data_IF_980108744287
#
_entry.id   IF_980108744287
#
_cell.length_a   1.000
_cell.length_b   1.000
_cell.length_c   1.000
_cell.angle_alpha   90.00
_cell.angle_beta   90.00
_cell.angle_gamma   90.00
#
_symmetry.space_group_name_H-M   'P 1'
#
loop_
_entity.id
_entity.type
_entity.pdbx_description
1 polymer ?
#
# COMPACT_ATOMS: atom_id res chain seq x y z
N UNK A 1 16.86 -78.84 -14.65
CA UNK A 1 17.10 -77.36 -15.30
C UNK A 1 16.17 -76.53 -15.13
N UNK A 2 16.13 -75.92 -13.92
CA UNK A 2 14.85 -74.70 -13.82
C UNK A 2 15.51 -73.75 -13.04
N UNK A 3 16.31 -72.56 -13.83
CA UNK A 3 16.69 -71.19 -12.95
C UNK A 3 15.52 -70.44 -12.92
N UNK A 4 15.40 -70.25 -11.72
CA UNK A 4 14.34 -69.46 -11.35
C UNK A 4 14.89 -67.75 -11.17
N UNK A 5 14.19 -67.03 -12.77
CA UNK A 5 14.89 -65.96 -12.64
C UNK A 5 14.73 -64.69 -11.36
N UNK A 6 15.38 -64.15 -10.60
CA UNK A 6 15.15 -63.91 -9.47
C UNK A 6 14.61 -62.31 -9.87
N UNK A 7 13.38 -61.83 -9.57
CA UNK A 7 12.91 -60.46 -9.63
C UNK A 7 14.10 -59.54 -9.77
N UNK A 8 13.76 -58.67 -10.96
CA UNK A 8 14.49 -57.49 -10.93
C UNK A 8 13.98 -56.34 -9.75
N UNK A 9 14.85 -55.92 -9.13
CA UNK A 9 14.72 -55.20 -8.26
C UNK A 9 14.71 -53.61 -9.07
N UNK A 10 13.71 -52.71 -8.72
CA UNK A 10 13.15 -51.53 -9.43
C UNK A 10 14.54 -50.80 -8.95
N UNK A 11 15.45 -49.92 -9.50
CA UNK A 11 16.25 -49.14 -9.27
C UNK A 11 15.36 -47.61 -8.28
N UNK A 12 16.37 -46.67 -7.28
CA UNK A 12 15.83 -46.21 -6.44
C UNK A 12 15.44 -44.92 -7.68
N UNK A 13 14.40 -44.03 -7.82
CA UNK A 13 14.46 -42.88 -8.49
C UNK A 13 14.85 -42.00 -7.95
N UNK A 14 16.30 -41.50 -8.13
CA UNK A 14 17.13 -40.13 -7.79
C UNK A 14 16.25 -39.10 -8.08
N UNK A 15 16.15 -38.80 -9.83
CA UNK A 15 15.71 -38.02 -10.25
C UNK A 15 14.64 -37.41 -9.79
N UNK A 16 13.54 -38.29 -9.68
CA UNK A 16 11.92 -37.95 -8.98
C UNK A 16 12.29 -37.49 -7.65
N UNK A 17 12.91 -38.31 -6.84
CA UNK A 17 13.36 -37.68 -5.87
C UNK A 17 13.89 -36.50 -5.48
N UNK A 18 14.68 -35.66 -6.17
CA UNK A 18 15.37 -34.50 -5.86
C UNK A 18 13.81 -33.48 -6.84
N UNK A 19 13.20 -33.96 -7.36
CA UNK A 19 12.57 -32.80 -8.45
C UNK A 19 10.80 -32.91 -7.47
N UNK A 20 10.53 -34.05 -6.51
CA UNK A 20 9.58 -33.92 -5.32
C UNK A 20 10.48 -33.33 -4.09
N UNK A 21 11.86 -33.53 -3.62
CA UNK A 21 12.04 -32.62 -2.64
C UNK A 21 12.50 -30.83 -3.09
N UNK A 22 12.95 -30.62 -4.08
CA UNK A 22 12.64 -29.09 -4.51
C UNK A 22 11.22 -28.51 -4.91
N UNK A 23 10.14 -29.44 -4.83
CA UNK A 23 9.03 -29.13 -5.00
C UNK A 23 8.23 -28.76 -3.86
N UNK A 24 8.72 -29.68 -3.02
CA UNK A 24 8.47 -29.66 -1.44
C UNK A 24 8.74 -28.66 -0.74
N UNK A 25 10.33 -28.16 -1.10
CA UNK A 25 10.73 -27.19 -0.44
C UNK A 25 10.43 -25.94 -0.64
N UNK A 26 9.88 -25.40 -2.31
CA UNK A 26 9.31 -24.33 -2.54
C UNK A 26 7.30 -24.37 -2.32
N UNK A 27 7.03 -25.45 -1.87
CA UNK A 27 5.45 -25.20 -1.23
C UNK A 27 5.40 -24.70 -0.20
N UNK A 28 6.22 -25.44 1.11
CA UNK A 28 6.70 -25.60 2.16
C UNK A 28 7.06 -23.52 2.44
N UNK A 29 8.54 -23.55 1.56
CA UNK A 29 8.62 -22.02 1.24
C UNK A 29 7.08 -20.92 0.85
N UNK A 30 6.50 -20.97 0.04
CA UNK A 30 5.33 -20.28 -0.09
C UNK A 30 4.29 -20.42 1.26
N UNK A 31 4.39 -21.71 1.87
CA UNK A 31 3.37 -21.44 2.95
C UNK A 31 4.23 -20.53 4.21
N UNK A 32 5.29 -20.58 4.59
CA UNK A 32 6.15 -19.64 5.75
C UNK A 32 5.72 -18.32 5.07
N UNK A 33 5.88 -18.37 4.04
CA UNK A 33 6.01 -16.58 3.26
C UNK A 33 4.47 -16.36 3.10
N UNK A 34 3.45 -16.99 3.18
CA UNK A 34 2.18 -16.44 3.28
C UNK A 34 1.91 -16.04 4.60
N UNK A 35 2.43 -16.97 5.76
CA UNK A 35 2.57 -16.62 7.62
C UNK A 35 3.10 -15.61 7.73
N UNK A 36 4.11 -14.80 7.06
CA UNK A 36 4.71 -13.77 7.40
C UNK A 36 3.89 -12.88 6.83
N UNK A 37 3.85 -12.82 5.78
CA UNK A 37 2.70 -11.72 5.01
C UNK A 37 1.07 -11.68 5.85
N UNK A 38 0.47 -12.40 6.39
CA UNK A 38 -0.18 -12.28 7.40
C UNK A 38 -0.08 -11.40 8.66
N UNK A 39 0.86 -11.71 8.82
CA UNK A 39 1.24 -11.00 10.55
C UNK A 39 1.63 -9.58 9.64
N UNK A 40 2.58 -9.36 8.61
CA UNK A 40 2.82 -8.00 8.05
C UNK A 40 1.57 -7.38 7.53
N UNK A 41 0.26 -7.79 7.43
CA UNK A 41 -0.75 -7.33 7.02
C UNK A 41 -1.59 -7.41 8.26
N UNK A 42 -1.82 -8.19 9.51
CA UNK A 42 -1.92 -7.51 10.61
C UNK A 42 -1.82 -6.15 11.66
N UNK A 43 -0.50 -6.45 11.44
CA UNK A 43 0.56 -4.88 11.72
C UNK A 43 -0.40 -3.69 10.80
N UNK A 44 -0.89 -3.95 10.01
CA UNK A 44 -0.92 -2.42 9.43
C UNK A 44 -2.73 -2.52 9.55
N UNK A 45 -3.11 -3.59 9.58
CA UNK A 45 -4.83 -3.49 10.68
C UNK A 45 -4.80 -2.71 11.53
N UNK A 46 -4.31 -3.44 12.28
CA UNK A 46 -4.23 -2.64 13.73
C UNK A 46 -3.46 -0.99 13.90
N UNK A 47 -2.76 -0.61 12.61
CA UNK A 47 -2.19 1.16 12.46
C UNK A 47 -3.45 1.53 11.99
N UNK A 48 -3.94 0.93 11.17
CA UNK A 48 -5.31 1.57 10.44
C UNK A 48 -6.88 1.72 11.54
N UNK A 49 -6.72 0.96 12.48
CA UNK A 49 -7.87 0.95 13.50
C UNK A 49 -7.15 1.54 14.46
N UNK A 50 -6.33 2.09 14.70
CA UNK A 50 -5.45 2.67 16.01
C UNK A 50 -5.68 4.47 15.38
N UNK A 51 -5.36 4.42 14.06
CA UNK A 51 -5.72 5.85 13.33
C UNK A 51 -7.22 6.18 13.66
N UNK A 52 -7.93 5.44 13.57
CA UNK A 52 -9.35 5.95 12.98
C UNK A 52 -10.14 6.26 14.02
N UNK A 53 -9.71 5.67 14.99
CA UNK A 53 -10.29 6.23 17.04
C UNK A 53 -9.32 7.06 17.69
N UNK A 54 -7.99 7.51 16.75
CA UNK A 54 -7.29 8.31 17.74
C UNK A 54 -8.02 9.92 17.84
N UNK A 55 -7.79 10.60 18.73
CA UNK A 55 -7.94 11.90 18.69
C UNK A 55 -7.06 12.61 17.94
N UNK A 56 -7.06 13.39 16.79
CA UNK A 56 -6.13 13.97 16.42
C UNK A 56 -5.17 14.80 17.02
N UNK A 57 -3.54 14.74 16.74
CA UNK A 57 -2.81 15.40 17.18
C UNK A 57 -2.46 17.02 16.78
N UNK A 58 -1.54 17.73 16.90
CA UNK A 58 -0.94 18.91 16.08
C UNK A 58 -0.15 18.23 15.72
N UNK A 59 -0.03 18.86 14.23
CA UNK A 59 0.98 18.35 13.04
C UNK A 59 2.47 18.49 13.54
N UNK A 60 2.49 19.87 13.83
CA UNK A 60 4.02 20.13 14.12
C UNK A 60 5.36 19.74 15.10
N UNK A 61 4.47 18.95 16.32
CA UNK A 61 5.37 18.04 17.30
C UNK A 61 5.75 16.87 16.80
N UNK A 62 4.84 16.75 15.82
CA UNK A 62 4.74 14.89 14.95
C UNK A 62 5.91 15.20 14.18
N UNK A 63 5.74 16.11 13.10
CA UNK A 63 6.73 16.65 12.14
C UNK A 63 8.70 16.77 12.34
N UNK A 64 7.93 17.27 13.87
CA UNK A 64 9.84 16.90 14.60
C UNK A 64 10.18 15.67 14.61
N UNK A 65 8.97 14.64 15.30
CA UNK A 65 9.41 13.65 15.77
C UNK A 65 9.94 12.65 14.16
N UNK A 66 9.08 13.23 12.96
CA UNK A 66 9.82 12.61 11.83
C UNK A 66 11.03 13.13 11.85
N UNK A 67 11.38 14.35 11.90
CA UNK A 67 12.53 15.21 10.88
C UNK A 67 14.02 14.03 11.95
N UNK A 68 13.88 13.49 13.54
CA UNK A 68 14.47 12.77 14.25
C UNK A 68 14.54 11.30 13.98
N UNK A 69 13.90 11.12 12.74
CA UNK A 69 13.36 9.73 11.68
C UNK A 69 12.62 8.39 12.99
N UNK A 70 11.71 9.07 13.62
CA UNK A 70 10.63 8.59 14.07
C UNK A 70 9.69 8.37 12.83
N UNK A 71 9.08 6.91 12.82
CA UNK A 71 7.78 6.33 12.67
C UNK A 71 6.92 7.11 12.37
N UNK A 72 6.14 8.35 11.89
CA UNK A 72 5.08 8.61 11.71
C UNK A 72 3.59 8.24 10.58
N UNK A 73 3.93 7.54 10.35
CA UNK A 73 3.20 6.95 9.25
C UNK A 73 2.01 6.06 10.03
N UNK A 74 0.71 6.68 9.67
CA UNK A 74 -0.98 6.30 10.22
C UNK A 74 -1.19 7.48 11.20
N UNK A 75 -0.40 7.92 11.74
CA UNK A 75 -0.72 9.03 12.61
C UNK A 75 -1.42 10.07 12.70
N UNK A 76 -2.76 10.74 12.91
CA UNK A 76 -3.84 11.22 12.92
C UNK A 76 -3.60 12.66 13.57
N UNK A 77 -3.83 13.52 12.69
CA UNK A 77 -3.25 15.20 12.91
C UNK A 77 -4.25 15.96 12.75
N UNK A 78 -4.06 16.79 13.18
CA UNK A 78 -4.71 18.57 12.78
C UNK A 78 -3.73 19.70 12.44
N UNK A 79 -4.24 20.22 11.50
CA UNK A 79 -3.51 21.40 11.07
C UNK A 79 -4.19 22.38 10.21
N UNK A 80 -4.47 23.59 10.25
CA UNK A 80 -4.75 24.55 9.04
C UNK A 80 -3.85 24.96 8.24
N UNK A 81 -4.65 25.05 6.78
CA UNK A 81 -4.18 25.46 5.59
C UNK A 81 -5.19 26.29 4.93
N UNK A 82 -4.50 26.92 3.77
CA UNK A 82 -5.32 27.39 2.81
C UNK A 82 -6.75 26.50 2.09
N UNK A 83 -7.43 27.04 2.16
CA UNK A 83 -8.71 26.01 1.34
C UNK A 83 -8.13 25.90 -0.12
N UNK A 84 -8.73 24.77 -1.01
CA UNK A 84 -8.65 24.47 -2.16
C UNK A 84 -9.03 25.68 -3.18
N UNK A 85 -9.78 26.67 -2.90
CA UNK A 85 -10.58 28.04 -3.25
C UNK A 85 -9.16 28.51 -3.26
N UNK A 86 -8.00 28.58 -2.54
CA UNK A 86 -7.00 29.60 -2.29
C UNK A 86 -5.35 29.30 -2.94
N UNK A 87 -5.62 27.64 -2.64
CA UNK A 87 -4.40 26.90 -2.87
C UNK A 87 -4.10 26.43 -4.20
N UNK A 88 -2.98 26.64 -5.34
CA UNK A 88 -2.92 25.91 -5.95
C UNK A 88 -2.43 24.42 -5.94
N UNK A 89 -3.38 23.44 -6.79
CA UNK A 89 -3.02 21.59 -6.65
C UNK A 89 -2.79 21.35 -7.53
N UNK A 90 -2.31 19.88 -7.69
CA UNK A 90 -1.75 18.92 -8.53
C UNK A 90 -2.92 17.96 -8.45
N UNK A 91 -3.19 17.29 -9.72
CA UNK A 91 -3.72 16.31 -10.24
C UNK A 91 -3.58 15.05 -10.21
N UNK A 92 -3.47 14.24 -9.59
CA UNK A 92 -2.81 12.64 -9.16
C UNK A 92 -3.13 11.88 -9.63
N UNK A 93 -3.19 11.27 -10.86
CA UNK A 93 -4.00 10.17 -11.59
C UNK A 93 -4.21 9.01 -10.43
N UNK A 94 -5.53 8.39 -10.12
CA UNK A 94 -5.91 7.80 -9.53
C UNK A 94 -7.29 7.01 -10.42
N UNK A 95 -6.99 5.42 -10.12
CA UNK A 95 -7.92 4.41 -10.58
C UNK A 95 -8.69 4.28 -8.97
N UNK A 96 -9.80 4.00 -8.63
CA UNK A 96 -10.67 3.88 -7.43
C UNK A 96 -11.18 2.49 -7.74
N UNK A 97 -11.44 1.91 -6.54
CA UNK A 97 -12.01 0.58 -6.59
C UNK A 97 -13.54 0.45 -7.46
N UNK A 98 -13.20 -0.51 -8.41
CA UNK A 98 -14.73 -0.45 -9.26
C UNK A 98 -14.11 -0.28 -10.79
N UNK A 99 -12.58 0.30 -10.67
CA UNK A 99 -12.30 0.62 -12.02
C UNK A 99 -12.60 2.40 -12.69
N UNK A 100 -13.17 3.15 -11.84
CA UNK A 100 -13.63 4.78 -12.16
C UNK A 100 -12.18 5.15 -12.22
N UNK A 101 -11.73 6.02 -12.69
CA UNK A 101 -10.77 6.83 -13.47
C UNK A 101 -10.72 8.36 -12.25
N UNK A 102 -10.12 8.74 -12.66
CA UNK A 102 -9.99 10.28 -11.79
C UNK A 102 -8.78 10.68 -10.83
N UNK A 103 -9.05 11.90 -10.30
CA UNK A 103 -7.54 12.96 -9.82
C UNK A 103 -7.58 12.60 -8.31
N UNK A 104 -6.82 12.28 -7.90
CA UNK A 104 -6.48 12.88 -6.44
C UNK A 104 -5.93 14.35 -6.42
N UNK A 105 -6.65 15.38 -5.37
CA UNK A 105 -6.01 17.00 -5.60
C UNK A 105 -5.16 16.98 -4.56
N UNK A 106 -4.00 17.22 -4.97
CA UNK A 106 -2.88 17.34 -3.63
C UNK A 106 -2.39 18.84 -4.09
N UNK A 107 -2.24 19.29 -2.95
CA UNK A 107 -2.09 21.07 -2.81
C UNK A 107 -1.20 20.86 -1.58
N UNK A 108 -0.25 22.02 -1.42
CA UNK A 108 0.48 22.53 -0.38
C UNK A 108 0.12 23.18 1.23
N UNK A 109 0.51 22.75 1.96
CA UNK A 109 0.09 23.33 3.48
C UNK A 109 1.17 23.65 4.40
N UNK A 110 1.62 25.35 4.35
CA UNK A 110 2.64 26.02 5.23
C UNK A 110 2.55 24.73 6.56
N UNK A 111 4.23 25.02 6.86
CA UNK A 111 4.32 24.03 8.43
C UNK A 111 4.92 25.66 8.96
N UNK A 112 4.68 26.33 10.35
CA UNK A 112 5.04 27.54 11.20
C UNK A 112 6.88 27.19 11.38
N UNK A 113 6.66 25.54 11.65
CA UNK A 113 7.62 25.56 13.17
C UNK A 113 8.05 24.25 12.53
N UNK A 114 9.43 24.02 12.63
CA UNK A 114 10.61 22.96 12.67
C UNK A 114 11.26 22.73 11.71
N UNK A 115 11.45 21.43 11.22
CA UNK A 115 12.80 21.64 9.72
C UNK A 115 12.14 21.74 8.36
N UNK A 116 11.07 21.18 8.36
CA UNK A 116 10.00 21.47 7.23
C UNK A 116 9.41 22.71 7.22
N UNK A 117 8.80 23.00 5.99
CA UNK A 117 8.19 24.41 5.39
C UNK A 117 7.28 24.54 5.02
N UNK A 118 6.68 22.53 4.65
CA UNK A 118 5.17 22.19 4.27
C UNK A 118 5.27 21.06 4.43
N UNK A 119 3.62 20.70 4.29
CA UNK A 119 3.14 18.90 4.42
C UNK A 119 1.99 18.72 3.01
N UNK A 120 2.57 17.92 1.93
CA UNK A 120 1.51 17.86 1.18
C UNK A 120 0.62 17.12 1.36
N UNK A 121 -0.59 18.00 1.12
CA UNK A 121 -2.33 17.32 1.35
C UNK A 121 -2.72 16.62 0.34
N UNK A 122 -3.44 15.99 0.61
CA UNK A 122 -3.95 14.67 -0.63
C UNK A 122 -5.48 15.18 0.00
N UNK A 123 -6.10 15.88 -0.72
CA UNK A 123 -7.91 16.64 -0.40
C UNK A 123 -8.90 15.36 -0.64
N UNK A 124 -8.44 14.27 -1.29
CA UNK A 124 -9.11 13.86 -1.89
C UNK A 124 -9.65 13.12 -3.29
N UNK A 125 -9.80 12.44 -3.92
CA UNK A 125 -10.61 11.70 -5.32
C UNK A 125 -11.75 12.84 -5.81
N UNK A 126 -11.57 12.80 -7.26
CA UNK A 126 -12.74 13.74 -8.08
C UNK A 126 -12.37 12.95 -9.13
N UNK A 127 -13.64 11.96 -9.70
CA UNK A 127 -14.19 11.25 -10.88
C UNK A 127 -13.81 11.89 -12.13
N UNK A 128 -13.00 11.39 -13.20
CA UNK A 128 -13.14 11.85 -14.25
C UNK A 128 -14.14 12.12 -15.05
N UNK A 129 -15.91 11.66 -14.62
CA UNK A 129 -16.97 11.97 -15.15
C UNK A 129 -17.45 13.27 -14.87
N UNK A 130 -16.81 13.92 -13.38
CA UNK A 130 -17.02 14.96 -13.27
C UNK A 130 -16.00 16.12 -14.01
N UNK A 131 -15.96 17.11 -14.56
CA UNK A 131 -14.95 17.53 -15.34
C UNK A 131 -15.39 18.95 -14.46
N UNK A 132 -15.68 19.16 -13.39
CA UNK A 132 -15.83 20.52 -12.56
C UNK A 132 -14.28 20.04 -12.13
N UNK A 133 -14.01 21.35 -11.25
CA UNK A 133 -12.65 21.11 -10.39
C UNK A 133 -13.05 22.52 -9.72
N UNK A 134 -12.52 22.73 -8.19
CA UNK A 134 -12.52 23.60 -7.01
C UNK A 134 -11.88 24.95 -7.91
N UNK A 135 -12.77 26.29 -7.99
CA UNK A 135 -12.55 27.39 -8.40
C UNK A 135 -11.89 27.65 -7.40
N UNK A 136 -10.26 28.22 -8.06
CA UNK A 136 -9.45 29.13 -7.75
C UNK A 136 -9.22 30.13 -7.61
N UNK A 137 -9.57 31.38 -6.84
CA UNK A 137 -10.06 32.46 -6.63
C UNK A 137 -8.83 32.61 -5.57
N UNK A 138 -7.64 33.69 -6.47
CA UNK A 138 -6.35 33.96 -5.36
C UNK A 138 -6.57 35.37 -4.60
N UNK A 139 -7.61 35.77 -4.49
CA UNK A 139 -8.24 36.50 -3.18
C UNK A 139 -8.83 35.74 -2.23
N UNK A 140 -9.20 34.72 -2.11
CA UNK A 140 -9.61 33.64 -1.04
C UNK A 140 -8.17 33.46 0.31
N UNK A 141 -8.64 33.65 1.01
CA UNK A 141 -7.65 33.70 2.29
C UNK A 141 -8.03 32.49 3.20
N UNK A 142 -9.32 32.60 3.44
CA UNK A 142 -10.14 31.86 4.21
C UNK A 142 -9.37 30.33 4.49
N UNK A 143 -8.59 30.20 5.85
CA UNK A 143 -7.97 29.14 6.15
C UNK A 143 -8.72 27.77 6.30
N UNK A 144 -8.79 26.35 6.50
CA UNK A 144 -9.43 25.08 6.43
C UNK A 144 -8.69 24.65 7.60
N UNK A 145 -9.39 24.09 9.06
CA UNK A 145 -8.72 23.10 9.70
C UNK A 145 -9.14 21.88 8.98
N UNK A 146 -8.14 20.86 8.40
CA UNK A 146 -7.89 19.66 8.43
C UNK A 146 -7.35 18.78 9.31
N UNK A 147 -8.74 17.98 9.14
CA UNK A 147 -8.21 16.49 9.98
C UNK A 147 -7.49 15.51 9.24
N UNK A 148 -6.73 14.79 9.45
CA UNK A 148 -6.39 13.63 8.31
C UNK A 148 -5.28 13.10 9.09
N UNK A 149 -4.84 12.19 8.11
CA UNK A 149 -4.26 10.83 8.46
C UNK A 149 -2.76 11.10 7.68
N UNK A 150 -1.37 11.20 8.62
CA UNK A 150 -0.49 10.84 7.82
C UNK A 150 -0.03 9.93 7.14
N UNK A 151 0.45 9.63 5.83
CA UNK A 151 0.69 8.61 5.27
C UNK A 151 2.61 9.00 4.51
N UNK A 152 3.21 7.67 4.43
CA UNK A 152 4.40 7.75 3.98
C UNK A 152 3.98 7.15 2.33
N UNK A 153 4.73 7.98 1.32
CA UNK A 153 4.49 7.72 0.23
C UNK A 153 5.23 6.40 -0.36
N UNK A 154 3.96 5.57 -1.09
CA UNK A 154 4.42 4.27 -2.02
C UNK A 154 5.49 4.39 -2.69
N UNK A 155 6.26 3.30 -2.64
CA UNK A 155 7.19 3.18 -3.52
C UNK A 155 6.94 3.07 -5.00
N UNK A 156 7.11 3.87 -5.90
CA UNK A 156 7.22 3.40 -7.41
C UNK A 156 7.59 2.17 -7.93
N UNK A 157 6.42 1.68 -8.59
CA UNK A 157 6.86 0.55 -8.86
C UNK A 157 7.71 0.97 -10.39
N UNK A 158 8.40 -0.51 -11.23
CA UNK A 158 9.08 -0.13 -11.98
C UNK A 158 8.08 -0.12 -13.59
N UNK A 159 6.93 -0.38 -13.34
CA UNK A 159 6.26 -0.27 -14.53
C UNK A 159 5.17 0.89 -14.60
N UNK A 160 5.34 1.46 -13.25
CA UNK A 160 5.02 3.24 -13.10
C UNK A 160 5.12 3.88 -13.96
N UNK A 161 4.02 4.66 -14.49
CA UNK A 161 4.20 6.19 -15.44
C UNK A 161 4.96 7.21 -14.97
N UNK A 162 6.20 7.45 -15.65
CA UNK A 162 7.08 8.96 -15.15
C UNK A 162 6.07 10.26 -14.93
N UNK A 163 6.22 10.69 -13.94
CA UNK A 163 5.70 12.13 -13.59
C UNK A 163 6.12 12.97 -14.58
N UNK A 164 5.05 13.88 -15.08
CA UNK A 164 5.43 15.25 -16.38
C UNK A 164 4.53 16.45 -15.48
N UNK A 165 5.31 17.50 -16.13
CA UNK A 165 4.48 19.07 -15.66
C UNK A 165 2.93 18.72 -15.78
N UNK A 166 2.16 18.63 -15.14
CA UNK A 166 0.55 18.88 -15.41
C UNK A 166 0.01 17.28 -15.23
N UNK A 167 1.40 16.22 -15.33
CA UNK A 167 0.65 14.86 -15.31
C UNK A 167 1.48 14.09 -14.33
N UNK A 168 0.63 13.14 -13.21
CA UNK A 168 1.45 13.35 -11.91
C UNK A 168 0.95 11.17 -11.75
N UNK A 169 1.65 10.74 -11.80
CA UNK A 169 1.38 8.95 -11.70
C UNK A 169 1.64 8.45 -10.29
N UNK A 170 2.76 9.45 -9.70
CA UNK A 170 3.24 8.91 -8.64
C UNK A 170 3.15 9.63 -7.44
N UNK A 171 3.26 9.41 -6.32
CA UNK A 171 3.76 10.56 -4.93
C UNK A 171 4.69 10.56 -4.42
N UNK A 172 5.57 11.03 -5.85
CA UNK A 172 7.38 12.20 -5.41
C UNK A 172 7.11 13.46 -4.91
N UNK A 173 7.24 13.39 -3.27
CA UNK A 173 7.28 14.09 -2.68
C UNK A 173 7.91 15.52 -3.41
N UNK A 174 9.00 15.14 -3.12
CA UNK A 174 10.29 16.37 -4.03
C UNK A 174 9.59 16.89 -5.09
N UNK A 175 9.26 16.33 -6.55
CA UNK A 175 8.74 16.90 -7.58
C UNK A 175 7.72 17.90 -7.44
N UNK A 176 6.50 17.35 -6.66
CA UNK A 176 5.10 17.61 -6.45
C UNK A 176 5.18 19.14 -5.73
N UNK A 177 6.39 18.92 -4.64
CA UNK A 177 6.20 19.94 -3.84
C UNK A 177 7.18 21.47 -4.69
N UNK A 178 8.05 20.88 -5.70
CA UNK A 178 8.85 21.68 -6.71
C UNK A 178 7.78 22.09 -7.70
N UNK A 179 6.86 21.67 -7.77
CA UNK A 179 5.53 22.45 -9.21
C UNK A 179 5.16 22.84 -8.36
N UNK A 180 4.68 22.90 -6.87
CA UNK A 180 3.86 23.87 -6.25
C UNK A 180 4.36 25.07 -5.53
N UNK A 181 6.09 25.14 -6.08
CA UNK A 181 6.80 26.00 -5.35
C UNK A 181 6.84 25.77 -3.69
N UNK A 182 6.65 24.72 -3.51
CA UNK A 182 6.35 24.80 -1.97
C UNK A 182 7.93 24.00 -0.99
N UNK A 183 8.55 25.05 -0.72
CA UNK A 183 9.87 24.71 0.01
C UNK A 183 10.01 23.43 1.12
N UNK A 184 10.96 22.80 1.27
CA UNK A 184 11.56 22.06 2.45
C UNK A 184 10.33 21.19 3.02
N UNK A 185 9.80 20.18 1.74
CA UNK A 185 8.14 19.43 2.08
C UNK A 185 8.70 18.09 3.24
N UNK A 186 8.13 17.94 4.27
CA UNK A 186 7.90 16.91 4.60
C UNK A 186 8.09 15.57 3.90
N UNK A 187 8.80 14.61 4.74
CA UNK A 187 8.97 13.36 3.63
C UNK A 187 6.92 12.72 3.90
N UNK A 188 5.96 12.84 4.11
CA UNK A 188 4.70 12.44 4.29
C UNK A 188 4.08 13.12 3.43
N UNK A 189 2.45 12.58 3.12
CA UNK A 189 1.70 13.55 3.12
C UNK A 189 0.46 13.58 4.00
N UNK A 190 -0.21 14.46 3.85
CA UNK A 190 -1.41 14.23 5.09
C UNK A 190 -2.77 14.17 4.48
N UNK A 191 -3.64 12.66 4.69
CA UNK A 191 -4.08 12.31 3.95
C UNK A 191 -6.08 13.29 4.57
N UNK A 192 -6.58 14.17 3.85
CA UNK A 192 -7.82 14.52 4.73
C UNK A 192 -8.87 13.66 5.10
N UNK A 193 -9.29 13.58 6.15
CA UNK A 193 -10.91 12.55 6.78
C UNK A 193 -12.12 13.25 6.15
N UNK A 194 -12.04 14.37 5.51
CA UNK A 194 -13.81 15.17 5.57
C UNK A 194 -12.94 16.29 4.02
N UNK A 195 -13.99 16.33 3.93
CA UNK A 195 -14.11 17.27 2.81
C UNK A 195 -13.85 19.20 3.25
N UNK A 196 -12.55 19.35 2.37
CA UNK A 196 -11.92 20.55 2.64
C UNK A 196 -12.65 21.84 1.95
N UNK A 197 -13.83 21.32 0.91
CA UNK A 197 -14.05 22.23 0.33
C UNK A 197 -15.71 21.65 0.20
N UNK A 198 -16.77 21.99 1.06
CA UNK A 198 -18.04 21.85 1.52
C UNK A 198 -18.94 22.18 0.04
N UNK A 199 -18.74 22.84 -0.44
CA UNK A 199 -19.36 23.47 -1.95
C UNK A 199 -18.80 22.34 -2.97
N UNK A 200 -17.71 22.17 -2.81
CA UNK A 200 -17.22 21.10 -3.98
C UNK A 200 -17.84 19.48 -3.87
N UNK A 201 -19.40 18.76 -3.97
CA UNK A 201 -19.31 17.84 -3.25
C UNK A 201 -18.77 16.46 -4.22
N UNK A 202 -18.01 17.00 -5.13
CA UNK A 202 -17.66 15.53 -6.08
C UNK A 202 -16.39 15.57 -5.25
N UNK A 203 -15.37 15.77 -4.17
CA UNK A 203 -14.31 15.70 -3.77
C UNK A 203 -14.82 14.88 -2.26
N UNK A 204 -14.07 13.49 -2.74
CA UNK A 204 -13.56 12.40 -1.67
C UNK A 204 -12.71 12.17 -1.13
N UNK A 205 -12.86 12.55 0.09
CA UNK A 205 -11.43 12.32 1.12
C UNK A 205 -11.64 10.83 1.64
N UNK A 206 -10.19 10.14 1.22
CA UNK A 206 -10.34 8.84 1.54
C UNK A 206 -8.88 8.61 2.33
N UNK A 207 -8.88 8.56 3.12
CA UNK A 207 -7.21 8.83 4.17
C UNK A 207 -6.57 6.86 4.12
N UNK A 208 -7.72 6.55 4.65
CA UNK A 208 -7.54 4.94 4.89
C UNK A 208 -8.44 4.26 3.89
N UNK A 209 -7.63 3.14 2.97
CA UNK A 209 -8.27 1.96 2.35
C UNK A 209 -9.82 1.43 3.62
N UNK A 210 -10.76 1.99 2.77
CA UNK A 210 -11.78 1.25 3.05
C UNK A 210 -11.83 -0.36 3.50
N UNK A 211 -10.78 -1.28 2.84
CA UNK A 211 -10.76 -2.46 2.99
C UNK A 211 -9.65 -3.04 2.83
N UNK A 212 -9.22 -3.96 3.51
CA UNK A 212 -7.68 -4.32 3.16
C UNK A 212 -7.73 -5.89 3.48
N UNK A 213 -7.93 -6.71 2.27
CA UNK A 213 -7.97 -7.89 1.91
C UNK A 213 -7.51 -8.45 2.62
N UNK A 214 -7.38 -9.92 3.54
CA UNK A 214 -6.07 -10.61 4.36
C UNK A 214 -6.54 -12.50 4.55
N UNK A 215 -6.53 -12.93 3.37
CA UNK A 215 -6.37 -14.15 2.78
C UNK A 215 -5.18 -15.14 3.04
N UNK A 216 -4.38 -14.45 3.76
CA UNK A 216 -2.76 -15.44 3.72
C UNK A 216 -3.08 -16.46 4.69
N UNK A 217 -3.93 -16.93 5.55
CA UNK A 217 -3.88 -17.97 6.30
C UNK A 217 -4.32 -19.03 5.44
N UNK A 218 -5.55 -18.90 4.99
CA UNK A 218 -6.13 -19.60 3.95
C UNK A 218 -5.16 -20.28 2.54
N UNK A 219 -4.36 -19.53 2.04
CA UNK A 219 -3.35 -19.93 0.65
C UNK A 219 -2.39 -20.58 1.64
N UNK A 220 -2.14 -20.31 3.40
CA UNK A 220 -1.19 -20.90 3.37
C UNK A 220 -1.37 -22.11 4.10
N UNK A 221 -2.65 -22.63 4.24
CA UNK A 221 -3.10 -23.79 4.15
C UNK A 221 -2.83 -24.36 3.01
N UNK A 222 -3.80 -24.10 1.65
CA UNK A 222 -3.31 -24.33 0.70
C UNK A 222 -1.84 -25.06 0.66
N UNK A 223 -1.25 -24.03 0.58
CA UNK A 223 0.30 -24.56 -0.51
C UNK A 223 0.83 -25.89 0.53
N UNK A 224 0.28 -25.59 2.44
CA UNK A 224 1.10 -26.85 3.59
C UNK A 224 0.21 -28.03 2.69
N UNK A 225 -1.02 -27.73 2.56
CA UNK A 225 -2.20 -29.04 2.19
C UNK A 225 -1.45 -30.00 0.60
N UNK A 226 -0.72 -29.12 -0.23
CA UNK A 226 0.06 -29.65 -1.78
C UNK A 226 0.98 -30.49 -1.33
N UNK A 227 1.79 -29.52 -0.24
CA UNK A 227 3.05 -30.38 0.18
C UNK A 227 2.79 -31.44 1.04
N UNK A 228 1.83 -31.78 1.77
CA UNK A 228 1.32 -32.69 2.09
C UNK A 228 0.76 -34.11 1.21
N UNK A 229 -0.01 -33.50 0.17
CA UNK A 229 -0.27 -34.34 -0.41
C UNK A 229 0.54 -34.92 -1.71
N UNK A 230 1.64 -34.11 -2.08
CA UNK A 230 3.04 -34.18 -2.42
C UNK A 230 3.90 -35.61 -2.15
N UNK A 231 3.84 -35.54 -1.27
CA UNK A 231 4.70 -36.33 -0.44
C UNK A 231 3.70 -37.56 -0.27
N UNK A 232 2.80 -37.92 0.33
CA UNK A 232 1.65 -38.73 0.17
C UNK A 232 1.76 -39.56 -0.91
N UNK A 233 2.05 -38.83 -1.98
CA UNK A 233 1.82 -39.57 -3.83
C UNK A 233 2.87 -39.69 -4.06
N UNK A 234 4.17 -39.11 -3.67
CA UNK A 234 5.63 -40.05 -4.16
C UNK A 234 5.63 -40.79 -2.90
N UNK A 235 5.31 -41.32 -1.70
CA UNK A 235 5.12 -42.20 -0.78
C UNK A 235 4.83 -43.53 -1.50
N UNK A 236 3.50 -43.23 -2.17
CA UNK A 236 3.05 -44.24 -2.75
C UNK A 236 3.13 -44.53 -3.84
N UNK A 237 3.99 -43.88 -4.55
CA UNK A 237 4.91 -44.30 -5.99
C UNK A 237 5.84 -45.10 -5.64
N UNK A 238 6.74 -44.69 -4.46
CA UNK A 238 8.15 -45.22 -4.42
C UNK A 238 7.61 -46.77 -3.68
N UNK A 239 6.28 -46.71 -2.81
CA UNK A 239 6.34 -48.20 -2.59
C UNK A 239 6.14 -48.83 -3.42
N UNK A 240 4.70 -48.65 -4.47
CA UNK A 240 4.51 -49.52 -5.75
C UNK A 240 5.70 -50.09 -6.53
N UNK A 241 7.38 -49.02 -6.38
CA UNK A 241 7.85 -49.37 -7.30
C UNK A 241 9.17 -49.98 -6.48
N UNK A 242 9.23 -50.46 -5.19
CA UNK A 242 9.43 -51.73 -4.54
C UNK A 242 9.08 -52.27 -4.22
N UNK A 243 7.98 -52.76 -4.58
CA UNK A 243 6.35 -53.78 -4.31
C UNK A 243 6.42 -54.49 -5.15
N UNK A 244 6.79 -53.66 -6.57
CA UNK A 244 6.25 -54.41 -8.06
C UNK A 244 8.08 -54.37 -8.59
#
# INVERSE_FOLDING_TARGET
MTEALAPARGRFPIGLTIATALAFALLVGLGVWQLQRLKWKEAILVRVAAAQTALPVNLGPVLDAAAQGGDVDYTRVAVTCPGLAAAPFLELYWLHEGGQAGARLISACPVEAGRYRTVLVDRGFVPDTDPARPSVDPAARTPVRIVGVLRKPDRPSFIAPKNRPGHWFTRDIAAMAAALGAPAPAPVFLYAETSTNPEFKALEPAPLPSNIPNRHFEYALTWFGLAGALLCVYAAALVRRIRG
#
